data_IF_791349575246
#
_entry.id   IF_791349575246
#
_cell.length_a   1.000
_cell.length_b   1.000
_cell.length_c   1.000
_cell.angle_alpha   90.00
_cell.angle_beta   90.00
_cell.angle_gamma   90.00
#
_symmetry.space_group_name_H-M   'P 1'
#
loop_
_entity.id
_entity.type
_entity.pdbx_description
1 polymer ?
#
# COMPACT_ATOMS: atom_id res chain seq x y z
N UNK A 1 -32.48 89.03 -1.10
CA UNK A 1 -33.71 88.06 -1.79
C UNK A 1 -32.32 86.56 -1.74
N UNK A 2 -31.33 87.19 -1.44
CA UNK A 2 -30.39 85.90 -1.80
C UNK A 2 -29.65 85.28 -0.17
N UNK A 3 -30.36 85.16 0.64
CA UNK A 3 -30.09 84.24 2.18
C UNK A 3 -31.23 82.79 2.01
N UNK A 4 -32.64 83.07 1.21
CA UNK A 4 -33.10 81.69 1.33
C UNK A 4 -32.88 80.73 0.85
N UNK A 5 -32.56 80.80 -0.91
CA UNK A 5 -32.22 80.28 -1.75
C UNK A 5 -30.76 79.03 -0.99
N UNK A 6 -29.89 79.86 -0.11
CA UNK A 6 -28.21 79.18 -0.23
C UNK A 6 -28.78 78.25 1.06
N UNK A 7 -29.64 78.53 1.98
CA UNK A 7 -30.04 77.63 2.85
C UNK A 7 -30.60 75.87 2.73
N UNK A 8 -31.80 76.33 1.54
CA UNK A 8 -32.52 75.24 1.03
C UNK A 8 -31.36 74.10 0.34
N UNK A 9 -30.37 74.55 -0.52
CA UNK A 9 -29.21 74.13 -0.89
C UNK A 9 -28.81 73.07 -0.30
N UNK A 10 -28.13 73.66 1.23
CA UNK A 10 -27.41 72.99 2.09
C UNK A 10 -28.59 72.22 2.71
N UNK A 11 -29.56 72.01 2.67
CA UNK A 11 -30.23 71.23 3.24
C UNK A 11 -30.32 69.81 2.33
N UNK A 12 -30.62 70.12 1.46
CA UNK A 12 -30.62 69.33 0.45
C UNK A 12 -29.29 68.36 0.38
N UNK A 13 -28.00 69.48 0.25
CA UNK A 13 -27.11 68.70 0.38
C UNK A 13 -26.46 68.11 1.53
N UNK A 14 -26.93 67.83 2.78
CA UNK A 14 -26.83 67.02 4.11
C UNK A 14 -28.18 66.09 4.34
N UNK A 15 -28.99 65.99 3.10
CA UNK A 15 -29.94 65.02 3.35
C UNK A 15 -29.82 63.99 2.27
N UNK A 16 -28.94 63.87 1.17
CA UNK A 16 -28.29 63.38 0.20
C UNK A 16 -27.07 63.04 0.72
N UNK A 17 -26.18 63.06 1.89
CA UNK A 17 -25.28 62.65 2.33
C UNK A 17 -25.01 61.82 3.31
N UNK A 18 -26.41 62.10 4.33
CA UNK A 18 -27.10 60.94 5.01
C UNK A 18 -27.51 59.53 4.32
N UNK A 19 -28.57 59.69 3.23
CA UNK A 19 -28.98 58.98 2.39
C UNK A 19 -27.85 58.04 2.11
N UNK A 20 -26.87 58.51 1.44
CA UNK A 20 -25.87 57.74 1.36
C UNK A 20 -24.80 57.15 2.10
N UNK A 21 -24.85 57.60 2.98
CA UNK A 21 -24.21 57.51 4.12
C UNK A 21 -25.18 56.05 4.68
N UNK A 22 -26.25 56.33 4.95
CA UNK A 22 -27.05 55.23 5.04
C UNK A 22 -27.30 53.91 4.02
N UNK A 23 -26.77 53.83 2.90
CA UNK A 23 -27.26 53.39 1.87
C UNK A 23 -25.68 52.36 2.10
N UNK A 24 -24.91 53.57 2.04
CA UNK A 24 -23.43 52.29 2.41
C UNK A 24 -23.48 51.38 3.65
N UNK A 25 -24.28 51.88 4.72
CA UNK A 25 -24.19 50.93 5.90
C UNK A 25 -25.08 49.58 5.99
N UNK A 26 -26.30 49.92 5.43
CA UNK A 26 -27.03 48.81 4.97
C UNK A 26 -26.25 48.13 3.85
N UNK A 27 -25.54 48.57 3.13
CA UNK A 27 -24.81 47.38 2.11
C UNK A 27 -23.48 46.32 2.72
N UNK A 28 -22.67 46.94 3.99
CA UNK A 28 -22.23 46.56 4.64
C UNK A 28 -23.04 45.50 5.86
N UNK A 29 -24.27 45.54 6.31
CA UNK A 29 -24.84 44.57 7.21
C UNK A 29 -25.43 43.53 6.44
N UNK A 30 -25.41 43.83 5.00
CA UNK A 30 -25.85 42.89 3.96
C UNK A 30 -25.07 41.81 3.84
N UNK A 31 -23.70 42.32 3.77
CA UNK A 31 -22.66 41.71 2.75
C UNK A 31 -21.82 40.72 4.00
N UNK A 32 -21.88 41.08 5.65
CA UNK A 32 -21.79 40.66 6.91
C UNK A 32 -22.69 39.61 7.06
N UNK A 33 -24.00 39.80 6.83
CA UNK A 33 -25.09 38.46 7.11
C UNK A 33 -24.68 37.86 6.26
N UNK A 34 -24.59 38.21 4.86
CA UNK A 34 -24.23 36.42 3.55
C UNK A 34 -22.84 35.90 4.04
N UNK A 35 -21.93 36.69 4.31
CA UNK A 35 -20.60 36.10 4.60
C UNK A 35 -20.93 35.44 6.04
N UNK A 36 -21.38 35.58 6.69
CA UNK A 36 -21.66 34.72 8.53
C UNK A 36 -22.62 33.79 8.00
N UNK A 37 -23.91 33.50 7.05
CA UNK A 37 -24.25 32.52 6.47
C UNK A 37 -23.75 31.34 5.26
N UNK A 38 -22.98 31.88 4.98
CA UNK A 38 -22.09 31.03 3.55
C UNK A 38 -21.23 30.51 4.77
N UNK A 39 -20.33 31.17 5.66
CA UNK A 39 -19.32 30.46 6.37
C UNK A 39 -20.00 29.36 7.59
N UNK A 40 -21.42 29.44 7.96
CA UNK A 40 -22.51 28.67 8.24
C UNK A 40 -22.54 27.16 7.75
N UNK A 41 -22.93 27.26 6.30
CA UNK A 41 -23.19 26.80 5.68
C UNK A 41 -22.17 25.73 4.90
N UNK A 42 -20.82 26.31 4.89
CA UNK A 42 -19.40 25.80 4.21
C UNK A 42 -19.73 24.61 5.88
N UNK A 43 -19.72 25.21 6.82
CA UNK A 43 -19.22 24.69 8.51
C UNK A 43 -20.14 23.37 8.40
N UNK A 44 -21.48 23.42 8.46
CA UNK A 44 -22.33 21.94 8.53
C UNK A 44 -22.17 21.55 7.12
N UNK A 45 -21.82 21.98 6.25
CA UNK A 45 -21.49 21.24 5.05
C UNK A 45 -20.56 20.01 5.53
N UNK A 46 -19.28 20.87 5.98
CA UNK A 46 -18.12 19.77 6.31
C UNK A 46 -18.66 19.28 7.72
N UNK A 47 -19.38 19.46 8.44
CA UNK A 47 -20.22 18.09 9.90
C UNK A 47 -20.46 17.41 8.91
N UNK A 48 -22.03 17.66 7.78
CA UNK A 48 -22.06 16.52 6.99
C UNK A 48 -21.27 15.38 6.48
N UNK A 49 -20.32 16.15 5.99
CA UNK A 49 -19.24 15.14 5.02
C UNK A 49 -18.34 14.49 6.15
N UNK A 50 -17.90 15.07 7.43
CA UNK A 50 -17.21 13.98 8.18
C UNK A 50 -18.11 13.14 9.04
N UNK A 51 -19.73 13.16 9.50
CA UNK A 51 -20.00 12.54 9.97
C UNK A 51 -20.46 11.34 9.22
N UNK A 52 -20.48 11.85 7.69
CA UNK A 52 -20.81 10.35 6.60
C UNK A 52 -19.63 9.98 7.02
N UNK A 53 -18.32 10.09 6.45
CA UNK A 53 -17.16 9.69 6.81
C UNK A 53 -16.85 8.46 8.18
N UNK A 54 -17.71 9.20 9.28
CA UNK A 54 -17.24 8.52 10.42
C UNK A 54 -18.41 7.14 10.27
N UNK A 55 -19.89 7.57 9.56
CA UNK A 55 -20.49 6.42 9.58
C UNK A 55 -20.38 5.12 8.93
N UNK A 56 -19.58 5.93 7.85
CA UNK A 56 -18.95 4.99 7.10
C UNK A 56 -17.63 4.20 7.40
N UNK A 57 -16.76 4.66 8.06
CA UNK A 57 -15.97 3.86 8.62
C UNK A 57 -16.54 2.98 9.94
N UNK A 58 -17.47 3.23 10.39
CA UNK A 58 -17.98 2.69 11.85
C UNK A 58 -18.72 1.32 11.30
N UNK A 59 -19.76 1.44 10.14
CA UNK A 59 -20.44 0.43 9.63
C UNK A 59 -19.15 -0.62 9.14
N UNK A 60 -18.26 -0.09 8.53
CA UNK A 60 -16.92 -1.14 7.72
C UNK A 60 -16.65 -1.72 9.27
N UNK A 61 -16.09 -1.42 10.10
CA UNK A 61 -15.59 -1.51 11.31
C UNK A 61 -16.36 -2.59 12.21
N UNK A 62 -17.73 -2.32 12.03
CA UNK A 62 -18.95 -3.49 12.64
C UNK A 62 -18.96 -4.80 11.76
N UNK A 63 -18.64 -4.40 10.48
CA UNK A 63 -18.46 -6.13 9.40
C UNK A 63 -17.55 -6.48 9.36
N UNK A 64 -16.20 -6.16 10.20
CA UNK A 64 -14.91 -6.65 10.42
C UNK A 64 -14.69 -7.69 11.33
N UNK A 65 -16.28 -7.53 12.25
CA UNK A 65 -15.99 -8.71 13.76
C UNK A 65 -16.30 -9.92 13.03
N UNK A 66 -15.51 -10.49 12.78
CA UNK A 66 -16.07 -12.34 12.20
C UNK A 66 -16.97 -12.83 13.72
N UNK A 67 -18.44 -13.29 13.13
CA UNK A 67 -18.70 -14.21 14.24
C UNK A 67 -18.30 -15.57 14.37
N UNK A 68 -18.51 -15.84 15.70
CA UNK A 68 -17.81 -17.31 16.71
C UNK A 68 -17.77 -18.36 15.50
N UNK A 69 -19.30 -18.82 15.19
CA UNK A 69 -19.59 -19.52 13.29
C UNK A 69 -18.54 -18.99 12.45
N UNK A 70 -18.39 -18.11 12.01
CA UNK A 70 -17.21 -17.85 10.54
C UNK A 70 -16.11 -17.82 11.08
N UNK A 71 -15.78 -17.80 12.40
CA UNK A 71 -13.94 -17.69 12.77
C UNK A 71 -13.97 -19.05 12.53
N UNK A 72 -15.14 -20.15 13.39
CA UNK A 72 -14.75 -21.83 13.52
C UNK A 72 -14.69 -22.53 11.79
N UNK A 73 -15.53 -21.78 10.68
CA UNK A 73 -15.68 -21.91 9.02
C UNK A 73 -14.38 -22.02 8.58
N UNK A 74 -14.12 -20.69 9.25
CA UNK A 74 -12.36 -20.41 9.03
C UNK A 74 -11.41 -20.89 9.11
N UNK A 75 -11.31 -21.67 9.92
CA UNK A 75 -10.46 -22.27 10.72
C UNK A 75 -10.49 -23.94 10.23
N UNK A 76 -11.56 -24.50 9.90
CA UNK A 76 -11.93 -25.25 9.05
C UNK A 76 -11.27 -25.23 7.70
N UNK A 77 -11.63 -24.54 6.80
CA UNK A 77 -11.22 -24.30 5.46
C UNK A 77 -9.37 -24.09 5.40
N UNK A 78 -9.20 -23.26 6.52
CA UNK A 78 -7.68 -23.35 6.50
C UNK A 78 -6.99 -24.33 7.14
N UNK A 79 -6.98 -25.57 7.58
CA UNK A 79 -6.62 -26.63 8.27
C UNK A 79 -6.68 -27.51 6.83
N UNK A 80 -8.05 -27.61 6.37
CA UNK A 80 -8.01 -28.10 4.66
C UNK A 80 -6.79 -27.56 3.83
N UNK A 81 -7.01 -26.69 3.92
CA UNK A 81 -6.16 -25.52 2.20
C UNK A 81 -4.81 -25.42 2.41
N UNK A 82 -3.72 -25.72 3.65
CA UNK A 82 -2.46 -25.34 3.83
C UNK A 82 -1.75 -26.77 3.70
N UNK A 83 -2.38 -28.07 3.37
CA UNK A 83 -1.85 -29.28 2.63
C UNK A 83 -1.67 -29.31 1.28
N UNK A 84 -3.03 -28.83 0.95
CA UNK A 84 -3.03 -28.23 -0.76
C UNK A 84 -1.84 -27.26 -0.12
N UNK A 85 -2.08 -26.40 -0.41
CA UNK A 85 -0.52 -25.55 -0.45
C UNK A 85 0.73 -26.17 -0.46
N UNK A 86 0.75 -26.21 0.44
CA UNK A 86 2.15 -27.28 0.53
C UNK A 86 2.34 -28.41 -0.86
N UNK A 87 1.30 -29.21 -1.40
CA UNK A 87 1.64 -30.26 -2.41
C UNK A 87 1.45 -29.15 -3.65
N UNK A 88 0.69 -27.96 -3.78
CA UNK A 88 0.75 -27.33 -4.98
C UNK A 88 2.43 -26.81 -4.76
N UNK A 89 2.75 -26.41 -3.69
CA UNK A 89 4.22 -25.63 -3.46
C UNK A 89 5.22 -26.71 -4.38
N UNK A 90 5.11 -28.15 -3.79
CA UNK A 90 6.55 -29.14 -3.92
C UNK A 90 6.07 -29.42 -5.53
N UNK A 91 5.20 -29.33 -5.82
CA UNK A 91 5.23 -29.66 -7.33
C UNK A 91 5.88 -28.86 -8.33
N UNK A 92 5.52 -27.49 -7.62
CA UNK A 92 6.27 -26.30 -8.36
C UNK A 92 7.92 -26.01 -8.20
N UNK A 93 8.72 -26.41 -7.39
CA UNK A 93 9.71 -26.81 -6.75
C UNK A 93 10.52 -28.03 -7.66
N UNK A 94 9.77 -28.20 -8.04
CA UNK A 94 10.35 -29.77 -8.97
C UNK A 94 11.12 -29.52 -10.44
N UNK A 95 9.96 -28.45 -10.63
CA UNK A 95 10.16 -27.82 -12.35
C UNK A 95 11.30 -26.79 -11.99
N UNK A 96 12.04 -26.44 -10.98
CA UNK A 96 13.32 -25.33 -11.11
C UNK A 96 14.19 -24.92 -11.79
N UNK A 97 14.53 -26.78 -11.39
CA UNK A 97 16.13 -26.91 -11.88
C UNK A 97 16.25 -26.86 -13.39
N UNK A 98 15.45 -27.18 -13.86
CA UNK A 98 15.72 -27.16 -15.86
C UNK A 98 15.23 -25.60 -15.69
N UNK A 99 14.58 -25.01 -15.56
CA UNK A 99 13.86 -23.45 -15.51
C UNK A 99 15.79 -22.51 -14.88
N UNK A 100 16.30 -22.87 -13.98
CA UNK A 100 17.55 -22.42 -13.50
C UNK A 100 18.79 -22.56 -14.49
N UNK A 101 19.08 -23.96 -14.79
CA UNK A 101 20.27 -24.09 -15.96
C UNK A 101 20.05 -23.58 -16.81
N UNK A 102 18.67 -23.10 -17.60
CA UNK A 102 18.51 -22.66 -18.93
C UNK A 102 19.03 -21.13 -19.05
N UNK A 103 18.12 -20.47 -17.76
CA UNK A 103 18.51 -19.03 -17.27
C UNK A 103 19.41 -18.55 -17.12
N UNK A 104 20.47 -19.96 -16.69
CA UNK A 104 22.49 -19.45 -16.34
C UNK A 104 23.02 -19.45 -17.69
N UNK A 105 22.37 -20.13 -18.60
CA UNK A 105 22.76 -20.63 -19.60
C UNK A 105 22.76 -18.92 -20.92
N UNK A 106 21.76 -18.29 -20.96
CA UNK A 106 21.21 -17.30 -21.04
C UNK A 106 21.94 -15.90 -20.69
N UNK A 107 22.13 -15.82 -19.42
CA UNK A 107 22.89 -14.93 -19.00
C UNK A 107 24.25 -15.06 -19.12
N UNK A 108 24.90 -16.02 -19.18
CA UNK A 108 26.15 -16.37 -19.21
C UNK A 108 26.35 -15.72 -21.28
N UNK A 109 25.59 -16.34 -22.20
CA UNK A 109 25.76 -15.76 -23.75
C UNK A 109 25.42 -14.34 -23.76
N UNK A 110 24.70 -13.52 -22.89
CA UNK A 110 24.28 -12.53 -22.60
C UNK A 110 25.07 -11.48 -22.25
N UNK A 111 26.72 -12.22 -22.28
CA UNK A 111 27.23 -11.54 -20.69
C UNK A 111 26.94 -10.67 -19.70
N UNK A 112 25.78 -10.89 -18.83
CA UNK A 112 25.20 -10.37 -17.89
C UNK A 112 26.11 -10.80 -17.10
N UNK A 113 26.98 -10.11 -16.63
CA UNK A 113 28.23 -10.92 -15.40
C UNK A 113 27.51 -10.47 -14.24
N UNK A 114 26.82 -9.53 -13.67
CA UNK A 114 25.96 -8.92 -12.47
C UNK A 114 25.00 -9.72 -12.20
N UNK A 115 24.62 -9.78 -13.18
CA UNK A 115 22.90 -10.75 -13.34
C UNK A 115 23.18 -12.30 -12.77
N UNK A 116 24.17 -12.76 -13.63
CA UNK A 116 24.44 -13.99 -13.15
C UNK A 116 24.85 -14.56 -11.87
N UNK A 117 25.91 -13.46 -11.52
CA UNK A 117 26.30 -13.40 -9.72
C UNK A 117 24.89 -13.46 -8.80
N UNK A 118 23.69 -12.71 -9.10
CA UNK A 118 22.68 -12.52 -8.93
C UNK A 118 21.89 -13.57 -8.52
N UNK A 119 21.87 -13.89 -9.80
CA UNK A 119 21.26 -15.48 -9.90
C UNK A 119 21.41 -16.61 -9.55
N UNK A 120 22.97 -16.76 -9.22
CA UNK A 120 23.68 -17.46 -8.46
C UNK A 120 23.20 -17.55 -6.62
N UNK A 121 23.42 -16.31 -6.59
CA UNK A 121 23.02 -15.73 -5.12
C UNK A 121 21.66 -16.02 -4.50
N UNK A 122 20.62 -15.79 -5.44
CA UNK A 122 19.55 -15.97 -5.10
C UNK A 122 19.00 -17.32 -4.91
N UNK A 123 19.26 -18.41 -6.02
CA UNK A 123 19.47 -19.64 -5.75
C UNK A 123 19.70 -20.45 -4.36
N UNK A 124 21.27 -20.03 -4.15
CA UNK A 124 21.73 -20.55 -2.78
C UNK A 124 20.75 -19.87 -1.37
N UNK A 125 19.99 -18.98 -1.74
CA UNK A 125 19.42 -18.22 -0.64
C UNK A 125 18.22 -19.17 -0.72
N UNK A 126 17.45 -19.38 -2.12
CA UNK A 126 16.18 -20.48 -1.99
C UNK A 126 16.85 -21.89 -1.72
N UNK A 127 17.80 -22.23 -1.79
CA UNK A 127 18.39 -23.92 -1.31
C UNK A 127 18.14 -23.53 0.18
N UNK A 128 18.57 -22.48 1.05
CA UNK A 128 18.88 -22.13 2.25
C UNK A 128 17.42 -22.64 3.27
N UNK A 129 16.42 -21.59 2.44
CA UNK A 129 14.98 -21.47 2.79
C UNK A 129 14.22 -22.78 2.57
N UNK A 130 14.91 -23.74 1.80
CA UNK A 130 14.09 -25.48 1.77
C UNK A 130 14.26 -25.72 2.51
N UNK A 131 15.96 -25.67 3.52
CA UNK A 131 16.27 -26.37 4.61
C UNK A 131 15.89 -25.71 5.44
N UNK A 132 15.12 -24.18 5.67
CA UNK A 132 14.64 -23.47 6.69
C UNK A 132 12.95 -24.07 7.01
N UNK A 133 12.07 -24.51 5.65
CA UNK A 133 11.22 -25.14 5.68
C UNK A 133 11.19 -26.11 5.69
N UNK A 134 11.67 -27.46 5.75
CA UNK A 134 12.15 -28.84 5.99
C UNK A 134 11.84 -28.69 7.68
N UNK A 135 12.56 -27.80 8.58
CA UNK A 135 12.21 -28.10 9.75
C UNK A 135 11.24 -27.18 10.72
N UNK A 136 10.07 -26.53 9.52
CA UNK A 136 8.59 -25.58 10.18
C UNK A 136 7.80 -26.43 10.67
N UNK A 137 7.45 -25.64 11.98
CA UNK A 137 6.53 -26.82 12.87
C UNK A 137 5.64 -25.47 12.48
N UNK A 138 4.24 -26.22 12.00
CA UNK A 138 3.38 -25.34 12.10
C UNK A 138 2.58 -25.18 13.83
N UNK A 139 2.27 -23.70 13.91
CA UNK A 139 1.48 -23.75 15.48
C UNK A 139 0.38 -23.81 14.87
N UNK A 140 -0.93 -23.91 16.39
CA UNK A 140 -2.02 -23.29 16.02
C UNK A 140 -1.88 -21.96 16.32
N UNK A 141 -2.82 -21.23 15.76
CA UNK A 141 -2.87 -19.57 15.34
C UNK A 141 -3.77 -18.92 15.42
N UNK A 142 -5.08 -19.80 16.11
CA UNK A 142 -6.14 -19.21 16.74
C UNK A 142 -7.06 -18.20 15.27
N UNK A 143 -7.69 -17.29 15.80
CA UNK A 143 -8.87 -17.07 14.66
C UNK A 143 -8.25 -15.86 13.98
N UNK A 144 -8.93 -15.73 12.51
CA UNK A 144 -8.34 -14.40 12.03
C UNK A 144 -8.43 -13.27 12.45
N UNK A 145 -7.26 -12.47 13.03
CA UNK A 145 -7.55 -11.04 14.00
C UNK A 145 -6.82 -9.39 12.35
N UNK A 146 -6.30 -10.28 11.33
CA UNK A 146 -6.29 -8.98 10.25
C UNK A 146 -7.10 -9.50 9.32
N UNK A 147 -7.74 -8.52 8.45
CA UNK A 147 -8.26 -8.16 7.02
C UNK A 147 -7.39 -7.86 6.08
N UNK A 148 -7.40 -7.82 4.58
CA UNK A 148 -6.95 -6.48 4.26
C UNK A 148 -7.86 -7.02 2.49
N UNK A 149 -8.05 -5.95 1.83
CA UNK A 149 -8.95 -5.83 0.48
C UNK A 149 -8.27 -5.99 -0.32
N UNK A 150 -8.55 -6.94 -1.47
CA UNK A 150 -7.29 -7.10 -2.61
C UNK A 150 -8.35 -7.87 -3.82
N UNK A 151 -8.50 -7.08 -5.14
CA UNK A 151 -8.80 -7.49 -6.40
C UNK A 151 -10.62 -7.30 -5.94
N UNK A 152 -10.73 -6.19 -5.62
CA UNK A 152 -12.57 -6.12 -4.93
C UNK A 152 -12.82 -7.36 -3.69
N UNK A 153 -12.18 -7.74 -3.17
CA UNK A 153 -12.02 -8.72 -1.95
C UNK A 153 -12.16 -8.80 -0.83
N UNK A 154 -12.53 -9.26 0.09
CA UNK A 154 -11.86 -9.05 1.52
C UNK A 154 -11.31 -10.15 1.81
N UNK A 155 -10.16 -10.27 2.33
CA UNK A 155 -9.66 -11.45 3.16
C UNK A 155 -8.94 -11.55 4.19
N UNK A 156 -8.94 -12.67 5.12
CA UNK A 156 -8.66 -12.45 6.61
C UNK A 156 -7.82 -14.21 6.91
N UNK A 157 -6.50 -13.10 7.89
CA UNK A 157 -5.76 -13.59 8.13
C UNK A 157 -5.46 -14.02 9.46
N UNK A 158 -4.94 -14.67 10.31
CA UNK A 158 -4.13 -14.32 11.53
C UNK A 158 -2.58 -13.60 11.82
N UNK A 159 -2.24 -13.38 12.49
CA UNK A 159 -0.80 -12.89 12.71
C UNK A 159 0.14 -12.87 11.93
N UNK A 160 0.06 -14.60 11.98
CA UNK A 160 0.90 -14.99 11.24
C UNK A 160 1.06 -14.93 9.73
N UNK A 161 0.28 -15.01 9.18
CA UNK A 161 -0.81 -14.59 7.84
C UNK A 161 0.04 -13.51 7.56
N UNK A 162 -0.73 -12.41 8.19
CA UNK A 162 -0.17 -10.85 8.76
C UNK A 162 1.19 -10.82 8.19
N UNK A 163 2.19 -11.36 8.94
CA UNK A 163 3.54 -11.20 9.48
C UNK A 163 4.64 -11.97 7.94
N UNK A 164 3.88 -13.20 7.39
CA UNK A 164 4.54 -13.68 6.52
C UNK A 164 4.18 -12.80 5.12
N UNK A 165 2.88 -11.98 4.81
CA UNK A 165 2.54 -10.95 4.41
C UNK A 165 3.51 -10.03 4.04
N UNK A 166 3.72 -9.23 5.38
CA UNK A 166 5.17 -8.56 5.50
C UNK A 166 6.08 -8.61 5.16
N UNK A 167 6.60 -10.10 5.42
CA UNK A 167 7.93 -10.24 4.89
C UNK A 167 7.79 -10.67 3.31
N UNK A 168 7.03 -11.32 2.87
CA UNK A 168 6.91 -11.22 1.63
C UNK A 168 7.22 -9.93 0.58
N UNK A 169 6.79 -9.01 1.06
CA UNK A 169 6.59 -7.79 1.03
C UNK A 169 8.49 -7.20 0.92
N UNK A 170 8.74 -7.29 2.09
CA UNK A 170 10.51 -7.19 2.27
C UNK A 170 11.22 -7.96 1.54
N UNK A 171 11.38 -8.85 1.71
CA UNK A 171 12.03 -10.15 0.90
C UNK A 171 12.09 -9.71 -0.50
N UNK A 172 11.01 -9.42 -1.26
CA UNK A 172 10.64 -9.04 -2.25
C UNK A 172 11.56 -7.70 -2.37
N UNK A 173 11.51 -6.78 -1.67
CA UNK A 173 12.13 -5.42 -1.99
C UNK A 173 13.55 -5.58 -1.78
N UNK A 174 13.96 -6.46 -1.06
CA UNK A 174 15.31 -6.76 -1.09
C UNK A 174 16.11 -7.45 -2.16
N UNK A 175 15.91 -8.43 -2.59
CA UNK A 175 15.66 -9.22 -4.07
C UNK A 175 15.19 -8.42 -5.01
N UNK A 176 14.92 -7.64 -5.28
CA UNK A 176 14.63 -6.67 -5.57
C UNK A 176 15.67 -5.65 -6.31
N UNK A 177 16.10 -5.20 -5.57
CA UNK A 177 17.34 -3.78 -5.24
C UNK A 177 18.56 -4.77 -5.65
N UNK A 178 19.08 -5.83 -5.20
CA UNK A 178 19.80 -6.60 -5.61
C UNK A 178 19.78 -7.24 -6.92
N UNK A 179 18.63 -7.46 -7.35
CA UNK A 179 18.80 -7.53 -8.90
C UNK A 179 18.63 -5.66 -9.85
N UNK A 180 18.02 -4.87 -9.80
CA UNK A 180 18.24 -3.62 -10.63
C UNK A 180 19.21 -3.12 -10.26
N UNK A 181 19.64 -3.05 -9.46
CA UNK A 181 21.61 -2.73 -9.23
C UNK A 181 22.47 -3.49 -9.90
N UNK A 182 22.06 -5.43 -10.04
CA UNK A 182 22.85 -5.91 -10.67
C UNK A 182 22.65 -5.74 -12.60
N UNK A 183 21.22 -5.53 -12.87
CA UNK A 183 21.10 -4.96 -14.04
C UNK A 183 21.74 -3.58 -14.64
N UNK A 184 21.75 -2.72 -13.60
CA UNK A 184 22.20 -1.23 -14.05
C UNK A 184 23.88 -1.37 -14.39
N UNK A 185 24.31 -2.21 -13.25
CA UNK A 185 26.33 -2.75 -13.55
C UNK A 185 26.11 -3.16 -14.88
N UNK A 186 25.32 -4.42 -15.40
CA UNK A 186 25.67 -4.71 -16.38
C UNK A 186 25.17 -4.39 -17.52
N UNK A 187 24.47 -2.86 -17.68
CA UNK A 187 23.84 -1.68 -18.35
C UNK A 187 22.77 -2.26 -19.31
N UNK A 188 21.83 -3.33 -18.46
CA UNK A 188 20.36 -3.62 -19.05
C UNK A 188 19.34 -2.75 -18.68
N UNK A 189 18.64 -2.72 -19.86
CA UNK A 189 17.40 -2.05 -19.94
C UNK A 189 16.54 -2.13 -18.31
N UNK A 190 16.12 -1.30 -17.68
CA UNK A 190 15.11 -1.44 -16.86
C UNK A 190 14.41 -2.59 -16.90
N UNK A 191 13.85 -4.03 -17.11
CA UNK A 191 12.94 -4.88 -16.79
C UNK A 191 12.65 -5.38 -15.35
N UNK A 192 12.10 -5.17 -14.17
CA UNK A 192 11.86 -6.17 -13.34
C UNK A 192 11.33 -7.30 -13.44
N UNK A 193 10.00 -7.53 -14.71
CA UNK A 193 9.31 -8.49 -14.73
C UNK A 193 10.02 -9.64 -15.38
N UNK A 194 11.04 -9.50 -16.02
CA UNK A 194 11.63 -10.54 -16.19
C UNK A 194 13.11 -11.31 -15.42
N UNK A 195 12.87 -10.47 -14.33
CA UNK A 195 13.89 -10.69 -12.62
C UNK A 195 13.81 -12.07 -12.43
N UNK A 196 14.81 -12.68 -12.38
CA UNK A 196 14.55 -14.31 -11.96
C UNK A 196 13.98 -14.40 -10.46
N UNK A 197 13.86 -13.55 -9.69
CA UNK A 197 13.34 -13.82 -8.36
C UNK A 197 11.72 -12.87 -8.57
N UNK A 198 11.55 -12.09 -9.66
CA UNK A 198 10.24 -11.97 -9.90
C UNK A 198 9.30 -12.84 -10.32
N UNK A 199 10.14 -13.94 -11.28
CA UNK A 199 9.42 -14.73 -11.74
C UNK A 199 9.22 -15.94 -10.58
N UNK A 200 9.67 -16.30 -10.19
CA UNK A 200 9.66 -17.20 -9.31
C UNK A 200 8.84 -16.32 -7.75
N UNK A 201 9.40 -15.64 -7.47
CA UNK A 201 8.24 -15.07 -6.25
C UNK A 201 8.10 -15.79 -4.94
N UNK A 202 8.80 -16.97 -4.47
CA UNK A 202 8.72 -17.52 -3.40
C UNK A 202 9.59 -17.32 -2.46
N UNK A 203 11.22 -17.12 -2.50
CA UNK A 203 11.69 -16.59 -1.65
C UNK A 203 11.29 -16.45 -0.12
N UNK A 204 11.72 -17.29 0.96
CA UNK A 204 10.87 -17.25 2.25
C UNK A 204 9.21 -17.58 2.13
N UNK A 205 8.75 -18.07 1.64
CA UNK A 205 7.46 -18.36 1.57
C UNK A 205 7.60 -20.01 2.69
N UNK A 206 6.71 -19.80 3.38
CA UNK A 206 6.31 -21.16 4.31
C UNK A 206 5.82 -22.25 3.98
N UNK A 207 4.32 -21.63 3.67
CA UNK A 207 3.63 -22.49 3.27
C UNK A 207 2.63 -22.62 4.15
N UNK A 208 2.53 -22.28 5.33
CA UNK A 208 1.70 -22.78 5.94
C UNK A 208 0.29 -21.49 6.05
N UNK A 209 0.51 -20.07 5.85
CA UNK A 209 -0.45 -19.70 6.28
C UNK A 209 -1.14 -18.50 5.39
N UNK A 210 -0.68 -18.60 4.25
CA UNK A 210 -1.16 -17.80 3.20
C UNK A 210 -1.05 -18.48 1.33
N UNK A 211 -1.97 -18.70 1.04
CA UNK A 211 -1.80 -19.11 -0.18
C UNK A 211 -0.24 -18.74 -1.14
N UNK A 212 0.09 -19.24 -1.86
CA UNK A 212 1.22 -19.32 -2.60
C UNK A 212 1.19 -17.88 -3.70
N UNK A 213 -0.18 -18.10 -4.07
CA UNK A 213 0.09 -16.77 -4.72
C UNK A 213 -0.41 -15.21 -4.37
N UNK A 214 -1.23 -15.42 -3.27
CA UNK A 214 -0.72 -13.94 -2.30
C UNK A 214 0.54 -13.78 -2.22
N UNK A 215 1.31 -15.18 -1.57
CA UNK A 215 2.50 -14.48 -1.12
C UNK A 215 3.10 -13.59 -2.74
N UNK A 216 3.61 -14.55 -3.25
CA UNK A 216 3.90 -14.09 -4.39
C UNK A 216 3.54 -12.86 -4.95
N UNK A 217 2.48 -12.36 -4.80
CA UNK A 217 1.72 -11.11 -5.40
C UNK A 217 2.09 -10.00 -4.87
N UNK A 218 2.38 -10.24 -3.22
CA UNK A 218 2.79 -8.95 -2.59
C UNK A 218 4.30 -9.24 -2.38
N UNK A 219 4.99 -10.41 -2.63
CA UNK A 219 6.79 -10.26 -3.05
C UNK A 219 7.03 -9.57 -4.25
N UNK A 220 6.20 -9.92 -5.46
CA UNK A 220 6.24 -8.74 -6.19
C UNK A 220 6.23 -7.18 -6.33
N UNK A 221 5.21 -6.99 -5.56
CA UNK A 221 4.98 -5.79 -4.91
C UNK A 221 6.10 -5.24 -4.57
N UNK A 222 6.76 -5.35 -3.56
CA UNK A 222 8.13 -5.19 -3.06
C UNK A 222 9.10 -5.29 -3.92
N UNK A 223 9.33 -6.24 -4.72
CA UNK A 223 10.25 -6.43 -5.81
C UNK A 223 10.48 -5.44 -6.75
N UNK A 224 9.28 -4.83 -7.69
CA UNK A 224 9.08 -3.85 -8.49
C UNK A 224 9.97 -2.64 -7.59
N UNK A 225 9.62 -2.35 -6.84
CA UNK A 225 10.15 -1.20 -5.89
C UNK A 225 11.58 -1.27 -5.60
N UNK A 226 11.81 -2.41 -4.81
CA UNK A 226 13.31 -2.45 -4.74
C UNK A 226 13.87 -2.78 -5.55
N UNK A 227 13.55 -3.12 -7.16
CA UNK A 227 14.24 -3.40 -8.31
C UNK A 227 14.60 -1.71 -8.78
N UNK A 228 13.46 -1.15 -8.95
CA UNK A 228 13.33 1.03 -9.23
C UNK A 228 14.68 1.18 -8.14
N UNK A 229 14.33 1.22 -6.90
CA UNK A 229 15.08 1.66 -6.12
C UNK A 229 16.91 1.45 -6.67
N UNK A 230 17.26 -0.06 -6.58
CA UNK A 230 18.43 -0.25 -6.89
C UNK A 230 18.97 0.08 -8.39
N UNK A 231 17.99 -0.38 -9.34
CA UNK A 231 18.65 0.19 -10.90
C UNK A 231 18.77 1.95 -11.16
N UNK A 232 17.46 2.81 -10.36
CA UNK A 232 18.22 4.08 -10.48
C UNK A 232 19.26 4.79 -9.04
N UNK A 233 19.52 3.88 -8.64
CA UNK A 233 20.85 4.03 -7.16
C UNK A 233 19.83 4.88 -6.07
N UNK A 234 18.27 4.76 -5.62
CA UNK A 234 18.01 5.27 -4.88
C UNK A 234 17.49 4.56 -3.98
N UNK A 235 16.31 5.57 -2.57
CA UNK A 235 16.44 5.26 -1.57
C UNK A 235 14.46 5.67 -0.79
N UNK A 236 13.63 5.29 -2.78
CA UNK A 236 11.97 5.85 -3.12
C UNK A 236 11.20 5.64 -1.62
N UNK A 237 11.09 4.16 -1.76
CA UNK A 237 10.30 3.28 -1.59
C UNK A 237 10.60 2.46 0.02
N UNK A 238 12.49 2.25 -0.33
CA UNK A 238 13.03 1.45 1.01
C UNK A 238 13.90 2.24 1.84
N UNK A 239 15.19 1.52 2.60
CA UNK A 239 15.98 2.13 3.18
C UNK A 239 17.13 1.03 3.48
N UNK A 240 18.05 1.12 3.42
CA UNK A 240 19.67 0.33 3.91
C UNK A 240 20.13 0.36 5.32
N UNK A 241 20.16 -0.22 5.99
CA UNK A 241 20.64 -0.42 7.36
C UNK A 241 20.59 -1.80 8.06
N UNK A 242 22.31 -1.72 8.68
CA UNK A 242 22.41 -3.04 8.82
C UNK A 242 22.75 -3.93 7.77
N UNK A 243 23.28 -3.68 6.94
CA UNK A 243 23.37 -4.51 6.08
C UNK A 243 22.19 -5.15 5.26
N UNK A 244 21.06 -4.74 5.30
CA UNK A 244 19.76 -5.05 4.92
C UNK A 244 18.95 -3.99 4.35
N UNK A 245 18.52 -4.30 2.81
CA UNK A 245 17.48 -3.55 2.49
C UNK A 245 16.25 -3.91 2.64
N UNK A 246 15.28 -2.91 3.53
CA UNK A 246 13.85 -2.69 3.48
C UNK A 246 12.87 -1.68 3.23
N UNK A 247 12.02 -2.31 3.05
CA UNK A 247 10.88 -1.43 2.30
C UNK A 247 10.30 -0.37 3.66
N UNK A 248 10.18 0.55 3.50
CA UNK A 248 9.64 1.41 4.48
C UNK A 248 8.19 1.43 4.55
N UNK A 249 7.63 1.85 5.89
CA UNK A 249 6.80 1.12 7.16
C UNK A 249 5.33 1.79 6.53
N UNK A 250 5.47 2.89 5.39
CA UNK A 250 4.53 3.66 4.75
C UNK A 250 3.98 3.19 3.52
N UNK A 251 4.86 2.59 2.89
CA UNK A 251 4.92 2.20 1.74
C UNK A 251 4.13 0.49 1.94
N UNK A 252 4.76 -0.33 2.99
CA UNK A 252 4.50 -1.48 3.41
C UNK A 252 2.99 -1.33 3.38
N UNK A 253 2.10 -0.40 4.22
CA UNK A 253 1.15 -0.43 5.00
C UNK A 253 0.16 -0.02 3.67
N UNK A 254 0.48 0.81 2.50
CA UNK A 254 -0.29 1.08 1.46
C UNK A 254 -0.04 0.36 0.70
N UNK A 255 0.50 -1.14 0.28
CA UNK A 255 0.87 -2.03 -0.47
C UNK A 255 -0.31 -3.23 -0.05
N UNK A 256 -0.13 -3.26 1.60
CA UNK A 256 -1.07 -4.35 2.04
C UNK A 256 -2.35 -3.98 2.61
N UNK A 257 -2.40 -3.00 3.06
CA UNK A 257 -3.30 -2.29 3.88
C UNK A 257 -4.22 -3.42 5.04
N UNK A 258 -3.40 -4.18 5.59
CA UNK A 258 -3.83 -4.86 6.91
C UNK A 258 -4.75 -3.84 7.78
N UNK A 259 -5.61 -4.02 8.16
CA UNK A 259 -6.33 -4.21 9.09
C UNK A 259 -6.41 -4.94 10.54
N UNK A 260 -6.22 -4.59 11.81
CA UNK A 260 -6.40 -5.73 12.89
C UNK A 260 -7.68 -5.07 13.54
N UNK A 261 -8.53 -6.34 14.07
CA UNK A 261 -9.76 -5.75 14.79
C UNK A 261 -9.53 -6.49 16.30
#
# INVERSE_FOLDING_TARGET
MNERQNQDQRRQWEEQRRAQQQGQQNLRRESEQRRTEEQRRVSEQDRWRRDNQDRQLRDRNQQTRLSEQQRNDWRRREEQQWRQRQNEFRQRESDRDRWWRERERQLQYQRRQNSWRFHQSYWERLRQDQLRRQNFVYRDFGGPNYSYYRDSQYYYVNQYGADLLRRAVTDGYEEGYRAGLADRQDGWQFDPDNGDAYQDASYGYDGYYVDVAEYQYYFREGFRRGYEDGYYGRYQYGTYSNGRYSILGNILNLILDLRGY
#
